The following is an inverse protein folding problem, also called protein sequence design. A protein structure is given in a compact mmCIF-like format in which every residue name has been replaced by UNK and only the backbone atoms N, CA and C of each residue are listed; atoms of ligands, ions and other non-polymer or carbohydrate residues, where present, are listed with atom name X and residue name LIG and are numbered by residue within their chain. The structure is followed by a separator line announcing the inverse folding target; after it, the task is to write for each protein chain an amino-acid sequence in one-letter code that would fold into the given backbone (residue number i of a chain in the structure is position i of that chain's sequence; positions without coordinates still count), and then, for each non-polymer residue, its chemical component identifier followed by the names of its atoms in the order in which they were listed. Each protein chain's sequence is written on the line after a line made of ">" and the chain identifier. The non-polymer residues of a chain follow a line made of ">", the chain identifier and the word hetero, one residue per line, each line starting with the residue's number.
data_IF_031522778368
#
_entry.id   IF_031522778368
#
_cell.length_a   1.000
_cell.length_b   1.000
_cell.length_c   1.000
_cell.angle_alpha   90.00
_cell.angle_beta   90.00
_cell.angle_gamma   90.00
#
_symmetry.space_group_name_H-M   'P 1'
#
loop_
_entity.id
_entity.type
_entity.pdbx_description
1 polymer ?
#
# COMPACT_ATOMS: atom_id res chain seq x y z
N UNK A 1 1.95 15.86 -14.74
CA UNK A 1 1.80 16.56 -15.15
C UNK A 1 0.25 17.31 -16.01
N UNK A 2 -0.48 16.41 -16.33
CA UNK A 2 -1.80 16.70 -16.74
C UNK A 2 -2.81 17.28 -15.47
N UNK A 3 -2.60 16.91 -14.21
CA UNK A 3 -3.94 17.23 -13.53
C UNK A 3 -3.16 18.84 -13.23
N UNK A 4 -2.12 19.30 -13.36
CA UNK A 4 -1.67 20.71 -12.80
C UNK A 4 -2.78 21.61 -14.28
N UNK A 5 -2.53 21.19 -15.56
CA UNK A 5 -3.25 22.12 -16.42
C UNK A 5 -4.86 21.99 -16.54
N UNK A 6 -4.98 20.97 -16.00
CA UNK A 6 -6.80 21.40 -16.18
C UNK A 6 -7.54 22.20 -14.53
N UNK A 7 -6.41 22.07 -13.39
CA UNK A 7 -6.43 23.37 -12.97
C UNK A 7 -6.63 24.50 -13.02
N UNK A 8 -5.28 25.00 -13.93
CA UNK A 8 -5.00 26.20 -14.35
C UNK A 8 -5.99 26.71 -15.58
N UNK A 9 -6.78 25.64 -16.32
CA UNK A 9 -8.18 26.27 -16.92
C UNK A 9 -9.24 26.05 -16.66
N UNK A 10 -9.60 25.79 -14.93
CA UNK A 10 -10.57 26.01 -15.01
C UNK A 10 -10.71 26.98 -13.60
N UNK A 11 -9.47 27.41 -13.19
CA UNK A 11 -9.02 29.02 -12.89
C UNK A 11 -9.52 30.25 -13.49
N UNK A 12 -9.34 30.44 -15.16
CA UNK A 12 -9.43 31.31 -16.22
C UNK A 12 -10.87 31.54 -16.35
N UNK A 13 -11.54 30.29 -15.96
CA UNK A 13 -13.44 30.53 -16.58
C UNK A 13 -14.12 30.95 -15.04
N UNK A 14 -13.45 31.65 -14.17
CA UNK A 14 -14.02 32.21 -13.17
C UNK A 14 -15.14 31.00 -12.24
N UNK A 15 -15.00 30.32 -12.63
CA UNK A 15 -16.29 28.87 -11.74
C UNK A 15 -15.54 28.77 -10.30
N UNK A 16 -16.73 28.77 -9.28
CA UNK A 16 -15.59 28.44 -7.83
C UNK A 16 -15.54 27.30 -8.37
N UNK A 17 -14.02 26.57 -7.67
CA UNK A 17 -13.39 25.07 -7.68
C UNK A 17 -14.22 25.07 -6.65
N UNK A 18 -15.03 24.01 -6.79
CA UNK A 18 -15.41 23.13 -5.59
C UNK A 18 -14.34 22.93 -4.43
N UNK A 19 -14.33 23.49 -3.17
CA UNK A 19 -13.13 23.26 -1.92
C UNK A 19 -13.83 22.07 -1.94
N UNK A 20 -13.74 20.97 -2.46
CA UNK A 20 -13.36 19.73 -1.46
C UNK A 20 -12.47 19.29 -0.16
N UNK A 21 -12.99 19.75 0.41
CA UNK A 21 -12.62 19.85 1.74
C UNK A 21 -12.43 18.26 1.87
N UNK A 22 -11.23 17.58 1.30
CA UNK A 22 -10.66 16.29 1.53
C UNK A 22 -10.16 15.77 2.99
N UNK A 23 -11.56 15.33 3.43
CA UNK A 23 -10.94 14.56 4.49
C UNK A 23 -9.57 14.14 5.05
N UNK A 24 -9.16 14.22 5.90
CA UNK A 24 -7.41 14.00 5.77
C UNK A 24 -7.48 12.37 6.57
N UNK A 25 -6.48 12.43 5.87
CA UNK A 25 -6.27 10.38 6.14
C UNK A 25 -5.80 10.22 7.75
N UNK A 26 -6.16 9.27 8.38
CA UNK A 26 -5.90 9.00 9.72
C UNK A 26 -4.52 8.67 9.62
N UNK A 27 -4.19 9.07 10.80
CA UNK A 27 -2.42 8.72 11.08
C UNK A 27 -2.23 7.26 11.53
N UNK A 28 -3.74 6.89 12.10
CA UNK A 28 -3.33 5.16 12.00
C UNK A 28 -2.83 4.17 10.93
N UNK A 29 -3.99 4.60 9.45
CA UNK A 29 -3.47 4.59 8.51
C UNK A 29 -2.62 4.68 7.82
N UNK A 30 -2.20 5.72 7.53
CA UNK A 30 -0.65 5.94 7.19
C UNK A 30 -0.04 4.81 7.74
N UNK A 31 0.16 4.75 8.98
CA UNK A 31 1.39 4.55 9.62
C UNK A 31 1.58 2.58 9.62
N UNK A 32 -0.22 2.00 9.42
CA UNK A 32 -0.60 1.13 8.82
C UNK A 32 0.45 0.97 7.44
N UNK A 33 0.20 2.15 6.03
CA UNK A 33 0.55 1.56 5.01
C UNK A 33 2.33 1.67 5.20
N UNK A 34 2.61 2.34 5.57
CA UNK A 34 4.30 2.62 5.71
C UNK A 34 5.05 1.00 6.61
N UNK A 35 3.94 0.57 7.47
CA UNK A 35 4.51 -0.77 8.31
C UNK A 35 3.89 -2.17 6.87
N UNK A 36 3.04 -1.96 6.40
CA UNK A 36 2.45 -2.98 5.23
C UNK A 36 4.09 -2.74 4.40
N UNK A 37 4.36 -1.80 4.24
CA UNK A 37 5.60 -1.46 2.81
C UNK A 37 6.69 -2.17 3.20
N UNK A 38 7.11 -1.84 4.62
CA UNK A 38 8.42 -2.16 5.46
C UNK A 38 8.72 -3.88 5.91
N UNK A 39 7.67 -3.91 6.57
CA UNK A 39 7.51 -5.86 6.35
C UNK A 39 7.43 -6.69 5.18
N UNK A 40 6.78 -5.67 4.24
CA UNK A 40 6.83 -6.64 2.37
C UNK A 40 8.22 -6.59 2.16
N UNK A 41 9.05 -5.47 2.54
CA UNK A 41 10.19 -5.59 2.13
C UNK A 41 11.02 -6.87 3.11
N UNK A 42 10.92 -6.77 4.32
CA UNK A 42 11.33 -8.19 4.91
C UNK A 42 11.26 -9.63 4.48
N UNK A 43 9.80 -9.70 4.59
CA UNK A 43 9.33 -10.85 3.41
C UNK A 43 10.23 -11.21 2.07
N UNK A 44 10.47 -10.44 1.29
CA UNK A 44 11.14 -10.13 0.16
C UNK A 44 12.72 -10.32 0.49
N UNK A 45 13.37 -10.16 1.22
CA UNK A 45 14.27 -10.40 1.64
C UNK A 45 14.49 -11.99 2.44
N UNK A 46 13.68 -12.60 3.13
CA UNK A 46 12.94 -13.84 3.47
C UNK A 46 12.93 -14.75 2.05
N UNK A 47 12.36 -14.12 1.20
CA UNK A 47 12.39 -14.80 0.04
C UNK A 47 13.58 -15.23 -0.92
N UNK A 48 14.20 -14.12 -0.96
CA UNK A 48 15.54 -13.63 -1.71
C UNK A 48 16.46 -14.90 -1.28
N UNK A 49 16.54 -15.21 0.22
CA UNK A 49 17.52 -16.23 1.08
C UNK A 49 16.81 -17.40 0.51
N UNK A 50 15.61 -17.67 0.85
CA UNK A 50 14.78 -19.01 0.40
C UNK A 50 15.57 -19.35 -1.08
N UNK A 51 15.56 -18.50 -2.16
CA UNK A 51 16.30 -18.61 -3.31
C UNK A 51 17.34 -19.11 -3.12
N UNK A 52 18.24 -18.27 -2.77
CA UNK A 52 20.03 -18.33 -2.39
C UNK A 52 20.33 -19.50 -1.89
N UNK A 53 19.47 -19.97 -0.95
CA UNK A 53 20.16 -21.37 -0.21
C UNK A 53 19.06 -22.47 -0.84
N UNK A 54 18.71 -22.43 -2.15
CA UNK A 54 18.09 -23.57 -2.74
C UNK A 54 16.83 -24.59 -1.51
N UNK A 55 16.39 -23.50 -0.36
CA UNK A 55 15.23 -24.14 0.05
C UNK A 55 13.97 -24.52 -0.32
N UNK A 56 13.64 -23.63 -1.26
CA UNK A 56 11.92 -23.71 -1.65
C UNK A 56 12.04 -25.35 -1.77
N UNK A 57 12.51 -26.56 -1.75
CA UNK A 57 12.12 -27.89 -1.63
C UNK A 57 12.15 -28.44 -0.48
N UNK A 58 12.87 -27.39 0.79
CA UNK A 58 12.32 -27.73 2.17
C UNK A 58 11.59 -28.18 2.71
N UNK A 59 10.26 -27.31 2.13
CA UNK A 59 8.78 -27.94 2.25
C UNK A 59 8.41 -28.68 1.58
N UNK A 60 7.76 -29.86 1.16
CA UNK A 60 7.02 -30.07 0.46
C UNK A 60 5.38 -30.05 0.57
N UNK A 61 4.25 -29.92 -0.57
CA UNK A 61 3.13 -29.79 -0.64
C UNK A 61 3.02 -28.17 0.24
N UNK A 62 1.52 -27.85 0.25
CA UNK A 62 1.09 -26.54 0.28
C UNK A 62 -0.24 -26.77 1.08
N UNK A 63 -0.87 -26.22 2.16
CA UNK A 63 -0.12 -25.07 2.85
C UNK A 63 0.74 -25.33 4.22
N UNK A 64 0.60 -27.08 4.14
CA UNK A 64 1.52 -27.36 5.46
C UNK A 64 3.12 -27.85 4.81
N UNK A 65 3.99 -28.24 5.41
CA UNK A 65 5.45 -28.42 5.47
C UNK A 65 5.42 -29.57 5.62
N UNK A 66 5.52 -30.33 4.60
CA UNK A 66 5.56 -32.04 4.91
C UNK A 66 4.52 -32.70 5.64
N UNK A 67 3.48 -32.43 5.57
CA UNK A 67 2.28 -32.91 5.78
C UNK A 67 2.39 -32.27 7.47
N UNK A 68 2.66 -31.36 8.30
CA UNK A 68 2.98 -30.61 9.49
C UNK A 68 2.40 -29.29 9.23
N UNK A 69 2.37 -29.23 10.85
CA UNK A 69 1.70 -27.68 10.87
C UNK A 69 2.85 -27.06 10.98
N UNK A 70 3.85 -27.77 12.05
CA UNK A 70 5.16 -27.42 12.40
C UNK A 70 6.29 -28.07 12.20
N UNK A 71 6.79 -28.07 11.11
CA UNK A 71 7.91 -29.20 10.94
C UNK A 71 9.00 -29.00 11.73
N UNK A 72 10.53 -30.02 11.26
CA UNK A 72 11.19 -29.57 12.50
C UNK A 72 12.36 -28.35 11.93
N UNK A 73 12.30 -27.50 12.60
CA UNK A 73 13.49 -26.85 11.87
C UNK A 73 14.70 -26.51 11.34
N UNK A 74 15.41 -27.20 10.88
CA UNK A 74 16.71 -28.11 10.32
C UNK A 74 16.59 -27.24 9.08
N UNK A 75 17.50 -26.80 8.86
CA UNK A 75 18.38 -26.14 7.23
C UNK A 75 17.47 -25.68 6.37
N UNK A 76 16.94 -26.09 4.88
CA UNK A 76 16.44 -25.75 3.85
C UNK A 76 15.00 -25.64 4.72
N UNK A 77 14.19 -26.58 5.56
CA UNK A 77 12.94 -26.94 5.80
C UNK A 77 12.76 -25.53 6.54
N UNK A 78 13.66 -25.12 7.87
CA UNK A 78 13.34 -24.03 8.73
C UNK A 78 13.16 -23.05 7.89
N UNK A 79 13.97 -22.46 6.63
CA UNK A 79 14.00 -21.23 6.44
C UNK A 79 12.75 -21.07 5.27
N UNK A 80 12.34 -22.26 4.33
CA UNK A 80 11.11 -22.33 4.04
C UNK A 80 10.39 -22.34 5.02
N UNK A 81 10.07 -22.58 6.20
CA UNK A 81 8.35 -22.16 6.59
C UNK A 81 8.31 -20.83 7.09
N UNK A 82 9.72 -20.15 7.49
CA UNK A 82 9.87 -19.32 8.17
C UNK A 82 9.09 -18.11 7.11
N UNK A 83 9.94 -18.13 5.94
CA UNK A 83 9.48 -17.36 4.32
C UNK A 83 7.36 -17.68 4.35
N UNK A 84 6.94 -18.71 4.51
CA UNK A 84 5.75 -19.14 4.67
C UNK A 84 4.95 -18.25 5.49
N UNK A 85 5.11 -18.72 6.49
CA UNK A 85 4.95 -17.72 8.13
C UNK A 85 4.65 -16.43 8.36
N UNK A 86 5.92 -15.95 7.38
CA UNK A 86 6.04 -14.78 6.95
C UNK A 86 4.97 -13.74 6.18
N UNK A 87 5.49 -14.82 4.96
CA UNK A 87 3.96 -14.49 3.85
C UNK A 87 2.05 -14.79 3.97
N UNK A 88 1.92 -15.32 4.99
CA UNK A 88 0.59 -15.77 5.55
C UNK A 88 0.22 -14.33 6.56
N UNK A 89 1.55 -13.98 7.38
CA UNK A 89 1.26 -12.60 8.22
C UNK A 89 1.22 -11.28 7.10
N UNK A 90 1.81 -11.34 6.07
CA UNK A 90 1.58 -10.46 5.20
C UNK A 90 0.61 -10.17 4.53
N UNK A 91 0.14 -11.09 3.96
CA UNK A 91 -1.52 -11.40 3.86
C UNK A 91 -2.45 -10.62 4.54
N UNK A 92 -2.51 -11.45 5.78
CA UNK A 92 -3.32 -10.42 7.01
C UNK A 92 -2.81 -8.86 7.34
N UNK A 93 -1.91 -8.42 6.89
CA UNK A 93 -1.99 -7.27 7.33
C UNK A 93 -2.17 -6.77 5.64
N UNK A 94 -1.32 -6.80 4.59
CA UNK A 94 -2.47 -6.46 3.41
C UNK A 94 -4.12 -6.08 3.20
N UNK A 95 -4.46 -7.14 3.63
CA UNK A 95 -5.80 -7.54 3.75
C UNK A 95 -6.29 -6.28 4.89
N UNK A 96 -5.80 -6.34 5.94
CA UNK A 96 -6.38 -5.20 6.84
C UNK A 96 -6.54 -3.91 6.42
N UNK A 97 -4.93 -3.38 5.65
CA UNK A 97 -4.75 -2.25 4.57
C UNK A 97 -6.06 -2.25 3.63
N UNK A 98 -6.30 -2.85 2.67
CA UNK A 98 -7.28 -2.69 1.82
C UNK A 98 -8.46 -3.12 2.75
N UNK A 99 -8.77 -3.47 3.64
CA UNK A 99 -10.40 -3.17 4.72
C UNK A 99 -10.42 -2.04 4.80
N UNK A 100 -9.59 -1.30 5.28
CA UNK A 100 -9.57 -0.02 6.06
C UNK A 100 -9.34 1.10 4.89
N UNK A 101 -8.75 0.96 3.55
CA UNK A 101 -9.27 1.48 2.56
C UNK A 101 -10.37 1.54 1.97
N UNK A 102 -11.00 0.19 2.00
CA UNK A 102 -12.25 0.42 1.22
C UNK A 102 -13.79 0.88 2.48
N UNK A 103 -13.03 0.90 3.45
CA UNK A 103 -14.04 1.08 4.85
C UNK A 103 -13.99 2.88 5.30
N UNK A 104 -13.11 2.87 5.55
CA UNK A 104 -12.72 4.11 6.05
C UNK A 104 -12.67 5.56 4.82
N UNK A 105 -12.18 5.18 3.98
CA UNK A 105 -11.73 6.12 3.20
C UNK A 105 -12.74 6.27 1.70
N UNK A 106 -14.17 6.09 1.30
CA UNK A 106 -15.40 6.01 0.63
C UNK A 106 -14.60 7.23 -0.20
N UNK A 107 -14.72 8.63 0.39
CA UNK A 107 -14.66 9.25 -0.33
C UNK A 107 -12.65 9.85 -1.60
N UNK A 108 -12.39 8.87 -0.89
CA UNK A 108 -10.76 8.50 -1.78
C UNK A 108 -10.47 7.93 -2.69
N UNK A 109 -12.00 7.49 -3.80
CA UNK A 109 -11.06 6.67 -5.19
C UNK A 109 -9.99 5.66 -5.01
N UNK A 110 -9.22 6.61 -5.32
CA UNK A 110 -7.86 6.33 -5.27
C UNK A 110 -7.08 4.96 -4.42
N UNK A 111 -7.32 6.01 -2.95
CA UNK A 111 -6.83 4.66 -1.78
C UNK A 111 -7.66 3.95 -2.48
N UNK A 112 -8.41 3.67 -2.30
CA UNK A 112 -9.89 2.65 -2.04
C UNK A 112 -9.26 1.14 -3.45
N UNK A 113 -8.99 1.94 -4.67
CA UNK A 113 -8.57 0.91 -5.56
C UNK A 113 -7.45 0.88 -5.34
N UNK A 114 -6.22 1.70 -4.82
CA UNK A 114 -4.65 1.26 -4.71
C UNK A 114 -4.92 -0.43 -3.27
N UNK A 115 -5.76 -0.12 -2.46
CA UNK A 115 -6.08 -1.28 -1.12
C UNK A 115 -6.73 -2.19 -1.81
N UNK A 116 -7.33 -2.12 -2.72
CA UNK A 116 -8.39 -3.51 -3.28
C UNK A 116 -6.64 -4.06 -4.01
N UNK A 117 -6.42 -3.14 -5.36
CA UNK A 117 -5.38 -3.70 -5.91
C UNK A 117 -4.58 -4.68 -4.83
N UNK A 118 -3.69 -4.09 -4.25
CA UNK A 118 -2.85 -4.81 -3.25
C UNK A 118 -3.53 -5.61 -2.65
N UNK A 119 -4.34 -5.67 -2.29
CA UNK A 119 -5.44 -7.06 -1.47
C UNK A 119 -5.28 -8.25 -2.37
N UNK A 120 -5.45 -8.38 -3.66
CA UNK A 120 -5.40 -8.85 -4.72
C UNK A 120 -4.62 -9.31 -5.17
N UNK A 121 -3.36 -8.80 -5.30
CA UNK A 121 -1.86 -8.51 -5.63
C UNK A 121 -1.17 -9.84 -4.85
N UNK A 122 -1.47 -9.41 -3.11
CA UNK A 122 -0.82 -10.67 -2.25
C UNK A 122 -1.40 -11.67 -1.96
N UNK A 123 -3.15 -11.49 -2.70
CA UNK A 123 -3.55 -13.26 -2.97
C UNK A 123 -2.98 -14.06 -3.89
N UNK A 124 -2.92 -13.01 -5.16
CA UNK A 124 -1.85 -13.84 -5.71
C UNK A 124 -0.64 -14.12 -5.77
N UNK A 125 0.14 -13.41 -5.00
CA UNK A 125 1.41 -13.54 -4.58
C UNK A 125 1.40 -15.18 -4.16
N UNK A 126 0.79 -15.22 -3.22
CA UNK A 126 0.61 -16.37 -2.18
C UNK A 126 0.40 -17.48 -2.90
N UNK A 127 -0.62 -17.49 -3.87
CA UNK A 127 -1.09 -18.28 -5.42
C UNK A 127 0.16 -18.56 -6.14
N UNK A 128 0.73 -17.71 -6.33
CA UNK A 128 2.12 -18.15 -7.28
C UNK A 128 3.11 -18.42 -6.65
N UNK A 129 3.40 -18.49 -5.30
CA UNK A 129 4.25 -19.18 -4.14
C UNK A 129 4.14 -19.91 -4.02
N UNK A 130 2.66 -20.42 -3.75
CA UNK A 130 1.97 -22.59 -3.88
C UNK A 130 2.59 -23.01 -4.85
N UNK A 131 2.55 -22.18 -6.35
CA UNK A 131 2.60 -23.13 -7.38
C UNK A 131 3.64 -23.23 -7.75
N UNK A 132 5.20 -22.45 -6.79
CA UNK A 132 6.61 -22.79 -7.16
C UNK A 132 6.70 -24.00 -6.28
N UNK A 133 5.84 -24.25 -4.88
CA UNK A 133 6.12 -26.06 -4.31
C UNK A 133 5.62 -26.76 -5.07
N UNK A 134 4.44 -26.84 -5.89
CA UNK A 134 4.07 -27.81 -7.05
C UNK A 134 4.90 -27.87 -8.40
N UNK A 135 5.01 -27.06 -8.82
CA UNK A 135 6.25 -27.05 -10.15
C UNK A 135 7.92 -27.92 -9.71
N UNK A 136 8.00 -27.70 -8.90
CA UNK A 136 9.88 -27.84 -8.56
C UNK A 136 10.50 -29.31 -9.37
N UNK A 137 9.82 -30.06 -9.43
CA UNK A 137 9.83 -31.62 -10.36
C UNK A 137 10.13 -30.72 -11.65
N UNK A 138 9.64 -30.48 -12.43
CA UNK A 138 9.42 -30.11 -13.66
C UNK A 138 10.38 -28.29 -13.55
N UNK A 139 11.62 -28.24 -13.92
CA UNK A 139 12.32 -27.17 -14.62
C UNK A 139 11.57 -25.80 -15.16
N UNK A 140 11.15 -26.11 -16.50
CA UNK A 140 10.46 -25.69 -17.28
C UNK A 140 9.31 -24.48 -16.57
N UNK A 141 8.73 -25.39 -15.90
CA UNK A 141 7.38 -24.43 -15.11
C UNK A 141 8.30 -24.05 -14.01
N UNK A 142 8.71 -24.47 -13.19
CA UNK A 142 9.34 -23.80 -11.86
C UNK A 142 9.73 -22.53 -12.42
N UNK A 143 10.49 -22.15 -13.27
CA UNK A 143 10.89 -21.24 -13.75
C UNK A 143 10.55 -20.71 -14.07
N UNK A 144 8.86 -20.74 -15.12
CA UNK A 144 8.05 -19.82 -15.30
C UNK A 144 6.97 -19.14 -14.07
N UNK A 145 6.54 -20.05 -13.41
CA UNK A 145 6.28 -19.77 -11.98
C UNK A 145 6.90 -19.17 -11.30
N UNK A 146 8.52 -19.44 -11.01
CA UNK A 146 8.92 -18.44 -10.08
C UNK A 146 9.44 -16.77 -10.51
N UNK A 147 9.55 -16.83 -12.13
CA UNK A 147 9.11 -15.30 -12.96
C UNK A 147 7.75 -14.44 -12.61
N UNK A 148 6.66 -15.58 -12.96
CA UNK A 148 5.74 -14.75 -12.37
C UNK A 148 5.35 -14.27 -10.89
N UNK A 149 5.71 -15.06 -9.75
CA UNK A 149 5.86 -14.97 -8.67
C UNK A 149 6.75 -13.20 -8.46
N UNK A 150 7.91 -13.49 -8.60
CA UNK A 150 8.63 -12.26 -9.23
C UNK A 150 8.31 -10.76 -9.66
N UNK A 151 7.16 -10.79 -10.43
CA UNK A 151 6.62 -9.76 -11.61
C UNK A 151 5.45 -9.65 -10.38
N UNK A 152 4.67 -10.42 -9.66
CA UNK A 152 3.62 -10.00 -9.15
C UNK A 152 4.44 -9.00 -7.62
N UNK A 153 5.21 -9.83 -7.14
CA UNK A 153 5.47 -9.29 -6.27
C UNK A 153 6.08 -7.71 -6.50
N UNK A 154 6.88 -7.33 -7.50
CA UNK A 154 7.33 -5.61 -8.02
C UNK A 154 6.35 -5.10 -8.47
N UNK A 155 5.00 -5.47 -8.94
CA UNK A 155 3.72 -5.08 -8.54
C UNK A 155 3.14 -4.43 -7.53
N UNK A 156 3.18 -5.58 -6.32
CA UNK A 156 2.83 -5.29 -4.83
C UNK A 156 3.40 -4.42 -4.77
N UNK A 157 4.89 -4.39 -4.79
CA UNK A 157 6.07 -3.48 -3.64
C UNK A 157 5.34 -1.79 -4.63
N UNK A 158 5.02 -1.96 -5.56
CA UNK A 158 5.36 -0.80 -6.53
C UNK A 158 4.30 -0.32 -5.99
N UNK A 159 2.48 -1.02 -5.77
CA UNK A 159 1.58 -0.23 -5.23
C UNK A 159 1.59 0.10 -3.93
N UNK A 160 2.29 -0.62 -2.80
CA UNK A 160 2.45 -0.12 -1.76
C UNK A 160 3.11 0.78 -1.18
N UNK A 161 4.34 0.87 -2.19
CA UNK A 161 4.92 2.14 -1.94
C UNK A 161 4.12 3.69 -2.61
N UNK A 162 3.50 3.53 -3.58
CA UNK A 162 2.40 4.28 -4.37
C UNK A 162 1.35 5.01 -3.24
N UNK A 163 0.35 3.96 -2.70
CA UNK A 163 -0.28 3.94 -1.48
C UNK A 163 -0.10 4.77 -0.41
N UNK A 164 1.79 4.11 0.32
CA UNK A 164 2.19 4.70 1.18
C UNK A 164 2.66 6.55 1.21
N UNK A 165 3.11 7.02 -0.13
CA UNK A 165 3.31 7.72 -0.38
C UNK A 165 2.17 8.75 -0.51
N UNK A 166 0.69 8.50 -1.11
CA UNK A 166 -0.61 9.00 -1.14
C UNK A 166 -1.11 9.39 0.01
N UNK A 167 -1.11 8.12 1.03
CA UNK A 167 -1.34 8.64 2.12
C UNK A 167 -0.69 9.34 3.36
N UNK A 168 0.66 9.82 2.98
CA UNK A 168 1.28 10.32 3.76
C UNK A 168 1.17 11.88 3.08
N UNK A 169 0.87 12.27 1.52
CA UNK A 169 0.71 13.35 0.98
C UNK A 169 -0.48 14.29 1.55
N UNK A 170 -1.84 13.24 1.26
CA UNK A 170 -2.85 13.70 2.11
C UNK A 170 -3.52 13.80 3.48
N UNK A 171 -2.47 13.31 4.15
CA UNK A 171 -2.00 13.54 5.74
C UNK A 171 -1.30 14.68 6.08
N UNK A 172 -0.41 15.14 5.11
CA UNK A 172 -0.03 17.02 4.92
C UNK A 172 -1.30 17.80 5.37
N UNK A 173 -1.91 17.99 3.85
CA UNK A 173 -2.96 19.06 3.21
C UNK A 173 -3.85 19.45 4.31
N UNK A 174 -4.22 18.78 5.43
CA UNK A 174 -4.78 19.26 6.80
C UNK A 174 -4.19 19.99 7.72
N UNK A 175 -2.75 20.14 7.61
CA UNK A 175 -2.06 21.26 8.81
C UNK A 175 -1.92 22.59 8.33
N UNK A 176 -2.41 22.80 7.19
CA UNK A 176 -2.34 24.33 6.72
C UNK A 176 -3.58 25.13 7.01
N UNK A 177 -3.07 26.05 8.04
CA UNK A 177 -4.73 26.83 8.87
C UNK A 177 -4.40 27.65 6.97
N UNK A 178 -5.56 27.99 6.48
CA UNK A 178 -6.43 28.88 5.68
C UNK A 178 -5.71 30.28 6.63
N UNK A 179 -5.24 30.70 6.20
CA UNK A 179 -3.79 32.46 6.47
C UNK A 179 -4.49 33.00 5.17
N UNK A 180 -5.70 33.48 5.89
CA UNK A 180 -6.40 34.66 4.63
C UNK A 180 -7.94 35.16 4.77
N UNK A 181 -8.40 35.20 6.20
CA UNK A 181 -9.29 35.91 6.57
C UNK A 181 -9.17 37.23 7.96
N UNK A 182 -8.36 37.20 7.69
CA UNK A 182 -8.21 38.97 8.60
C UNK A 182 -7.84 40.28 7.89
N UNK A 183 -8.30 40.48 7.02
CA UNK A 183 -7.82 41.82 5.86
C UNK A 183 -9.54 42.21 5.74
N UNK A 184 -9.96 43.15 6.47
CA UNK A 184 -10.98 44.29 6.40
C UNK A 184 -12.37 44.47 7.42
N UNK A 185 -11.63 44.29 8.81
CA UNK A 185 -12.61 44.77 9.70
C UNK A 185 -12.59 46.54 10.17
N UNK A 186 -11.38 46.70 10.15
CA UNK A 186 -10.77 48.40 10.40
C UNK A 186 -10.54 49.43 9.36
N UNK A 187 -11.46 49.20 8.39
CA UNK A 187 -11.23 50.78 7.06
C UNK A 187 -12.84 51.33 6.84
N UNK A 188 -14.03 50.93 8.40
CA UNK A 188 -15.00 51.78 8.19
C UNK A 188 -15.52 52.29 9.74
N UNK A 189 -14.92 52.64 10.39
CA UNK A 189 -14.90 53.84 11.71
C UNK A 189 -14.17 55.74 11.51
N UNK A 190 -13.85 56.15 10.12
CA UNK A 190 -13.66 56.94 10.29
C UNK A 190 -13.83 58.30 9.23
N UNK A 191 -15.24 58.13 9.22
CA UNK A 191 -16.08 59.29 8.10
C UNK A 191 -16.81 59.44 8.68
N UNK A 192 -17.25 59.82 10.05
CA UNK A 192 -18.55 60.58 11.18
C UNK A 192 -18.40 61.37 11.86
N UNK A 193 -17.18 62.55 11.59
CA UNK A 193 -17.00 63.73 13.22
C UNK A 193 -16.36 64.69 12.32
N UNK A 194 -17.00 65.19 10.91
CA UNK A 194 -16.74 66.71 10.69
C UNK A 194 -18.05 67.51 10.32
N UNK A 195 -19.35 68.13 11.33
CA UNK A 195 -19.99 68.86 10.74
C UNK A 195 -21.01 69.23 11.89
N UNK A 196 -20.67 69.71 13.15
CA UNK A 196 -21.43 70.57 14.01
C UNK A 196 -20.93 71.66 14.75
#
# INVERSE_FOLDING_TARGET
>A
MLVLGIREDEAREGKPVPSTVRTPVSRGFRNLTWFATAYTYIVVYIGAYVSHTDSAGGCTGWPLCNGQLIPEMSGGVGIAFIHRVAAAVLLIVIATVGHFAYRKHPEHKEIRSLGVAATILVITQVLTGAGIVFTLTNYEVYLFTSLAHIIVLAALFGVLCYLSVRTWQLGKTSGRPVEGSTLDSNSIDTTNSVDQ
#
